data_IF_126467342178
#
_entry.id   IF_126467342178
#
_cell.length_a   1.000
_cell.length_b   1.000
_cell.length_c   1.000
_cell.angle_alpha   90.00
_cell.angle_beta   90.00
_cell.angle_gamma   90.00
#
_symmetry.space_group_name_H-M   'P 1'
#
loop_
_entity.id
_entity.type
_entity.pdbx_description
1 polymer ?
#
# COMPACT_ATOMS: atom_id res chain seq x y z
N UNK A 1 17.16 -2.24 52.32
CA UNK A 1 18.09 -2.80 50.92
C UNK A 1 16.68 -2.52 49.81
N UNK A 2 15.72 -3.26 50.08
CA UNK A 2 14.64 -3.55 48.96
C UNK A 2 13.78 -2.23 48.29
N UNK A 3 13.60 -1.49 49.40
CA UNK A 3 13.01 0.20 49.31
C UNK A 3 14.40 0.82 48.13
N UNK A 4 15.31 0.96 48.53
CA UNK A 4 15.89 1.31 47.49
C UNK A 4 16.48 0.54 46.06
N UNK A 5 15.81 -0.53 46.37
CA UNK A 5 16.26 -1.65 45.25
C UNK A 5 14.89 -1.13 44.21
N UNK A 6 13.69 -0.74 44.58
CA UNK A 6 12.33 -0.41 44.34
C UNK A 6 12.57 0.98 43.80
N UNK A 7 13.06 2.06 44.23
CA UNK A 7 13.27 3.12 43.94
C UNK A 7 13.90 3.42 42.74
N UNK A 8 15.11 2.52 42.77
CA UNK A 8 16.21 2.29 41.63
C UNK A 8 15.36 1.98 40.22
N UNK A 9 14.38 1.09 40.92
CA UNK A 9 13.49 0.40 39.66
C UNK A 9 12.02 1.22 38.92
N UNK A 10 11.67 1.77 39.92
CA UNK A 10 11.00 3.28 39.40
C UNK A 10 11.76 4.22 38.92
N UNK A 11 12.40 4.32 39.01
CA UNK A 11 13.27 5.71 38.18
C UNK A 11 13.83 5.21 37.16
N UNK A 12 14.46 3.86 36.74
CA UNK A 12 14.67 3.65 35.34
C UNK A 12 13.37 2.69 34.62
N UNK A 13 12.51 3.09 35.07
CA UNK A 13 10.89 2.37 34.43
C UNK A 13 10.73 4.05 34.10
N UNK A 14 10.57 4.51 34.47
CA UNK A 14 10.21 6.38 34.61
C UNK A 14 11.61 7.47 33.09
N UNK A 15 12.41 6.47 33.40
CA UNK A 15 13.28 7.03 32.70
C UNK A 15 13.46 6.29 31.11
N UNK A 16 13.13 4.95 31.03
CA UNK A 16 12.66 4.11 30.20
C UNK A 16 11.48 4.87 29.09
N UNK A 17 10.29 5.30 29.92
CA UNK A 17 9.30 5.78 29.83
C UNK A 17 9.68 7.36 28.57
N UNK A 18 10.15 8.05 29.60
CA UNK A 18 10.27 9.53 28.92
C UNK A 18 11.51 9.13 28.09
N UNK A 19 12.44 8.66 28.12
CA UNK A 19 13.06 7.77 26.85
C UNK A 19 12.59 7.94 24.97
N UNK A 20 11.50 6.72 25.52
CA UNK A 20 10.58 5.97 24.08
C UNK A 20 9.65 7.06 24.09
N UNK A 21 9.12 8.30 24.87
CA UNK A 21 8.72 9.35 24.60
C UNK A 21 8.73 10.31 23.88
N UNK A 22 10.49 10.63 24.30
CA UNK A 22 11.23 11.89 23.28
C UNK A 22 12.00 11.18 22.37
N UNK A 23 12.01 9.65 22.39
CA UNK A 23 12.14 9.21 21.02
C UNK A 23 11.11 8.44 20.11
N UNK A 24 10.13 8.93 19.67
CA UNK A 24 8.99 7.71 18.92
C UNK A 24 10.08 7.12 17.73
N UNK A 25 9.60 5.87 17.50
CA UNK A 25 9.51 5.14 16.68
C UNK A 25 9.35 5.56 14.85
N UNK A 26 8.03 6.31 15.38
CA UNK A 26 7.10 6.86 14.21
C UNK A 26 6.92 8.56 14.35
N UNK A 27 6.98 9.04 13.62
CA UNK A 27 6.63 10.24 13.81
C UNK A 27 5.49 11.00 12.48
N UNK A 28 5.15 11.98 12.55
CA UNK A 28 4.35 12.43 11.34
C UNK A 28 5.02 13.53 10.69
N UNK A 29 5.21 13.25 9.24
CA UNK A 29 5.99 14.16 8.25
C UNK A 29 5.15 14.28 7.16
N UNK A 30 4.75 15.83 7.13
CA UNK A 30 4.46 16.82 6.15
C UNK A 30 5.26 16.37 4.52
N UNK A 31 4.46 15.64 4.12
CA UNK A 31 5.13 15.60 2.07
C UNK A 31 5.37 16.86 1.36
N UNK A 32 6.54 16.83 0.57
CA UNK A 32 6.48 17.65 -0.35
C UNK A 32 6.03 17.96 -1.46
N UNK A 33 5.84 16.38 -1.81
CA UNK A 33 4.89 16.28 -3.31
C UNK A 33 3.39 16.46 -2.93
N UNK A 34 3.00 16.74 -2.05
CA UNK A 34 1.01 16.90 -2.09
C UNK A 34 0.82 17.88 -0.83
N UNK A 35 1.71 18.31 -0.11
CA UNK A 35 1.30 18.33 0.85
C UNK A 35 0.21 18.38 2.74
N UNK A 36 0.34 17.04 1.99
CA UNK A 36 -0.41 15.59 3.21
C UNK A 36 0.79 15.46 4.40
N UNK A 37 0.12 15.30 5.63
CA UNK A 37 0.99 14.63 6.48
C UNK A 37 0.53 13.22 6.83
N UNK A 38 2.20 12.36 6.47
CA UNK A 38 2.79 10.88 6.70
C UNK A 38 3.30 10.01 7.49
N UNK A 39 2.38 9.17 8.60
CA UNK A 39 3.34 8.83 9.51
C UNK A 39 4.52 7.60 8.87
N UNK A 40 5.65 7.77 9.01
CA UNK A 40 6.82 7.20 9.05
C UNK A 40 7.73 6.71 9.97
N UNK A 41 8.50 5.93 9.85
CA UNK A 41 9.58 5.78 10.83
C UNK A 41 10.54 7.05 10.68
N UNK A 42 10.77 6.99 12.31
CA UNK A 42 11.57 8.00 12.19
C UNK A 42 13.34 7.79 12.64
N UNK A 43 13.88 8.23 11.38
CA UNK A 43 14.72 7.58 10.70
C UNK A 43 15.30 8.94 9.99
N UNK A 44 16.42 8.98 9.63
CA UNK A 44 17.49 10.17 9.08
C UNK A 44 16.65 10.90 7.63
N UNK A 45 16.17 8.98 6.81
CA UNK A 45 15.32 9.91 5.60
C UNK A 45 13.84 9.90 5.90
N UNK A 46 13.54 10.11 6.48
CA UNK A 46 12.02 10.07 7.06
C UNK A 46 11.29 11.30 6.23
N UNK A 47 11.88 12.50 5.61
CA UNK A 47 11.04 12.99 4.30
C UNK A 47 10.91 11.96 3.42
N UNK A 48 12.01 11.66 2.96
CA UNK A 48 11.47 10.81 1.52
C UNK A 48 10.85 9.43 1.66
N UNK A 49 10.63 9.28 3.07
CA UNK A 49 9.67 8.61 3.37
C UNK A 49 8.36 8.69 3.25
N UNK A 50 7.48 9.87 3.55
CA UNK A 50 6.67 10.99 3.66
C UNK A 50 6.61 11.34 2.16
N UNK A 51 7.78 11.29 1.36
CA UNK A 51 7.49 11.99 -0.06
C UNK A 51 7.09 10.34 -0.94
N UNK A 52 7.48 9.59 -0.55
CA UNK A 52 7.57 8.34 -1.50
C UNK A 52 6.19 7.53 -1.17
N UNK A 53 5.52 7.71 0.16
CA UNK A 53 3.96 8.01 0.96
C UNK A 53 2.69 8.21 -0.02
N UNK A 54 3.23 9.58 0.34
CA UNK A 54 3.05 10.97 -0.94
C UNK A 54 2.15 10.52 -2.14
N UNK A 55 3.72 9.84 -2.91
CA UNK A 55 2.99 9.33 -4.55
C UNK A 55 3.04 8.46 -4.56
N UNK A 56 2.42 7.72 -3.53
CA UNK A 56 1.61 6.21 -3.80
C UNK A 56 0.27 6.34 -3.30
N UNK A 57 -0.03 7.38 -2.40
CA UNK A 57 -1.12 7.50 -1.95
C UNK A 57 -2.27 8.30 -3.38
N UNK A 58 -1.27 9.12 -3.84
CA UNK A 58 -1.86 10.14 -5.30
C UNK A 58 -1.86 9.11 -6.34
N UNK A 59 -1.41 8.02 -6.42
CA UNK A 59 -1.35 7.40 -7.55
C UNK A 59 -2.57 6.54 -7.04
N UNK A 60 -2.87 6.17 -5.91
CA UNK A 60 -3.70 5.25 -5.59
C UNK A 60 -5.43 5.90 -5.60
N UNK A 61 -5.37 7.00 -5.32
CA UNK A 61 -6.55 8.59 -5.42
C UNK A 61 -7.25 8.07 -6.76
N UNK A 62 -6.21 8.28 -7.68
CA UNK A 62 -6.13 8.81 -9.03
C UNK A 62 -6.70 7.56 -9.84
N UNK A 63 -6.38 6.19 -9.18
CA UNK A 63 -6.87 4.88 -10.15
C UNK A 63 -7.73 4.81 -9.55
N UNK A 64 -9.11 4.91 -8.12
CA UNK A 64 -10.25 5.17 -7.56
C UNK A 64 -10.86 6.26 -8.60
N UNK A 65 -10.69 7.16 -8.54
CA UNK A 65 -11.18 8.49 -8.93
C UNK A 65 -11.24 7.66 -10.90
N UNK A 66 -10.37 7.07 -11.08
CA UNK A 66 -10.55 6.54 -12.93
C UNK A 66 -12.09 5.78 -12.38
N UNK A 67 -11.70 4.47 -11.53
CA UNK A 67 -12.44 3.29 -11.22
C UNK A 67 -14.18 4.20 -11.13
N UNK A 68 -13.91 5.02 -10.51
CA UNK A 68 -15.72 5.79 -10.30
C UNK A 68 -16.05 6.44 -11.67
N UNK A 69 -14.87 6.78 -12.59
CA UNK A 69 -14.97 7.90 -13.62
C UNK A 69 -15.86 6.76 -14.38
N UNK A 70 -15.03 5.64 -14.79
CA UNK A 70 -15.48 4.46 -15.90
C UNK A 70 -16.56 3.87 -15.30
N UNK A 71 -16.95 3.10 -14.51
CA UNK A 71 -17.82 2.31 -13.83
C UNK A 71 -18.84 2.88 -13.20
N UNK A 72 -18.72 4.14 -12.49
CA UNK A 72 -20.00 4.50 -11.94
C UNK A 72 -20.66 3.76 -10.61
N UNK A 73 -21.61 3.43 -10.89
CA UNK A 73 -22.37 2.92 -9.38
C UNK A 73 -22.24 0.95 -10.30
N UNK A 74 -22.51 0.91 -11.02
CA UNK A 74 -22.58 -0.12 -11.69
C UNK A 74 -21.75 -1.71 -11.45
N UNK A 75 -20.67 -1.39 -11.41
CA UNK A 75 -19.80 -2.32 -10.48
C UNK A 75 -20.08 -2.39 -9.38
N UNK A 76 -20.05 -3.14 -8.48
CA UNK A 76 -20.10 -3.61 -6.93
C UNK A 76 -19.12 -3.71 -6.06
N UNK A 77 -17.77 -3.65 -6.99
CA UNK A 77 -16.40 -4.13 -6.50
C UNK A 77 -15.85 -2.78 -6.20
N UNK A 78 -16.47 -1.71 -7.45
CA UNK A 78 -15.49 -0.58 -7.44
C UNK A 78 -16.62 0.24 -6.20
N UNK A 79 -18.11 -0.11 -6.48
CA UNK A 79 -19.11 0.45 -5.07
C UNK A 79 -18.07 0.41 -3.57
N UNK A 80 -17.82 -0.93 -3.61
CA UNK A 80 -17.60 -1.30 -2.14
C UNK A 80 -15.62 -0.71 -2.15
N UNK A 81 -15.35 -0.67 -3.03
CA UNK A 81 -13.88 -0.17 -2.84
C UNK A 81 -14.17 1.06 -2.39
N UNK A 82 -14.77 2.37 -3.23
CA UNK A 82 -15.49 3.54 -3.07
C UNK A 82 -15.60 3.62 -1.36
N UNK A 83 -16.61 3.03 -0.91
CA UNK A 83 -16.79 2.74 0.25
C UNK A 83 -16.12 3.02 1.38
N UNK A 84 -14.77 1.90 1.40
CA UNK A 84 -14.05 1.47 2.13
C UNK A 84 -12.79 2.38 2.05
N UNK A 85 -12.41 2.34 0.55
CA UNK A 85 -11.17 3.54 1.02
C UNK A 85 -11.16 5.29 1.16
N UNK A 86 -12.26 5.07 1.14
CA UNK A 86 -12.92 6.68 2.12
C UNK A 86 -12.17 7.10 2.85
N UNK A 87 -11.63 8.45 3.10
CA UNK A 87 -10.17 8.44 4.23
C UNK A 87 -9.38 7.52 4.76
N UNK A 88 -8.33 7.07 3.44
CA UNK A 88 -7.69 6.26 3.50
C UNK A 88 -6.42 7.24 3.95
N UNK A 89 -6.05 6.21 5.06
CA UNK A 89 -4.54 6.93 5.06
C UNK A 89 -3.82 5.96 5.23
N UNK A 90 -2.09 6.32 4.72
CA UNK A 90 -1.36 5.23 4.22
C UNK A 90 -0.19 5.49 5.20
N UNK A 91 0.93 4.65 5.76
CA UNK A 91 1.14 5.01 6.82
C UNK A 91 2.76 3.42 6.73
N UNK A 92 3.81 3.78 7.23
CA UNK A 92 4.73 3.32 7.26
C UNK A 92 4.97 2.18 8.19
N UNK A 93 5.03 0.80 8.10
CA UNK A 93 5.28 -0.20 9.18
C UNK A 93 6.63 -0.24 9.79
N UNK A 94 6.34 -0.54 10.82
CA UNK A 94 7.59 -1.26 12.04
C UNK A 94 8.34 -2.40 11.58
N UNK A 95 9.42 -2.48 11.30
CA UNK A 95 10.06 -3.79 11.08
C UNK A 95 10.01 -4.99 12.19
N UNK A 96 9.22 -4.70 13.42
CA UNK A 96 8.67 -6.05 14.24
C UNK A 96 7.13 -6.45 14.34
N UNK A 97 6.58 -5.75 12.72
CA UNK A 97 4.97 -6.25 12.67
C UNK A 97 5.09 -7.62 11.93
N UNK A 98 6.26 -8.28 11.50
CA UNK A 98 6.38 -9.85 10.76
C UNK A 98 5.55 -9.44 9.62
N UNK A 99 4.92 -8.95 9.44
CA UNK A 99 4.37 -8.85 7.97
C UNK A 99 4.76 -7.56 6.85
N UNK A 100 4.49 -7.70 5.53
CA UNK A 100 5.10 -7.25 4.76
C UNK A 100 4.19 -5.51 4.18
N UNK A 101 2.98 -6.00 4.27
CA UNK A 101 1.89 -4.69 4.07
C UNK A 101 0.43 -5.31 5.03
N UNK A 102 -0.62 -4.24 5.55
CA UNK A 102 -2.03 -4.83 5.64
C UNK A 102 -2.50 -3.46 5.78
N UNK A 103 -4.19 -3.67 6.31
CA UNK A 103 -4.89 -2.82 5.95
C UNK A 103 -5.74 -3.20 7.41
N UNK A 104 -5.71 -2.07 7.94
CA UNK A 104 -7.00 -1.76 9.36
C UNK A 104 -8.32 -1.76 9.07
N UNK A 105 -9.35 -1.84 9.58
CA UNK A 105 -10.42 -1.11 9.58
C UNK A 105 -10.91 -1.44 8.38
N UNK A 106 -10.93 -2.95 7.33
CA UNK A 106 -11.15 -2.86 6.45
C UNK A 106 -10.79 -1.96 5.30
N UNK A 107 -9.68 -0.99 5.25
CA UNK A 107 -9.37 -0.20 4.14
C UNK A 107 -9.15 1.29 4.57
N UNK A 108 -9.24 1.41 5.83
CA UNK A 108 -9.35 2.72 6.77
C UNK A 108 -7.70 3.47 6.28
N UNK A 109 -6.60 2.20 6.61
CA UNK A 109 -5.58 2.58 7.07
C UNK A 109 -4.85 1.24 6.48
N UNK A 110 -3.84 1.59 5.37
CA UNK A 110 -2.92 0.64 5.03
C UNK A 110 -1.46 0.83 5.28
N UNK A 111 -0.99 0.13 5.66
CA UNK A 111 0.36 0.15 6.32
C UNK A 111 1.40 -0.86 5.16
N UNK A 112 2.33 -0.19 4.95
CA UNK A 112 3.36 -0.71 4.15
C UNK A 112 4.77 -0.66 4.85
N UNK A 113 5.30 -1.77 4.27
CA UNK A 113 6.44 -1.85 4.92
C UNK A 113 7.46 -1.03 3.27
N UNK A 114 7.92 -0.07 3.30
CA UNK A 114 8.65 0.84 2.28
C UNK A 114 10.02 0.87 2.57
N UNK A 115 10.28 -0.24 3.46
CA UNK A 115 12.17 -0.46 3.90
C UNK A 115 12.42 -1.40 2.92
N UNK A 116 13.62 -1.44 2.69
CA UNK A 116 14.53 -3.22 3.08
C UNK A 116 14.76 -3.71 4.43
N UNK A 117 14.75 -4.71 4.85
CA UNK A 117 15.43 -5.37 6.02
C UNK A 117 16.44 -5.79 6.36
N UNK A 118 17.41 -4.65 5.34
CA UNK A 118 18.59 -4.53 5.62
C UNK A 118 19.16 -3.41 6.60
N UNK A 119 20.60 -3.53 6.70
CA UNK A 119 21.34 -2.62 7.62
C UNK A 119 21.64 -1.12 7.01
N UNK A 120 20.93 -1.06 5.64
CA UNK A 120 20.96 0.40 5.08
C UNK A 120 19.44 0.87 5.43
N UNK A 121 18.22 -0.55 5.61
CA UNK A 121 17.02 0.70 5.68
C UNK A 121 16.16 0.63 4.68
N UNK A 122 17.14 0.83 3.32
CA UNK A 122 17.17 1.92 2.13
C UNK A 122 15.04 1.51 1.81
N UNK A 123 14.82 2.95 1.52
CA UNK A 123 13.50 2.71 1.16
C UNK A 123 13.41 1.81 -0.36
N UNK A 124 12.59 0.82 -0.91
CA UNK A 124 12.49 0.50 -2.16
C UNK A 124 11.56 1.20 -2.97
N UNK A 125 11.84 0.77 -4.61
CA UNK A 125 10.84 1.58 -5.92
C UNK A 125 9.81 1.75 -5.77
N UNK A 126 9.75 2.92 -5.79
CA UNK A 126 7.68 3.18 -6.25
C UNK A 126 7.26 2.10 -6.80
N UNK A 127 7.59 0.91 -7.65
CA UNK A 127 6.94 0.42 -8.80
C UNK A 127 6.61 -0.63 -7.63
N UNK A 128 7.27 -1.55 -6.90
CA UNK A 128 7.47 -2.43 -6.35
C UNK A 128 6.70 -2.01 -5.28
N UNK A 129 6.57 -1.11 -4.46
CA UNK A 129 5.25 -0.31 -3.16
C UNK A 129 4.18 -0.30 -3.70
N UNK A 130 4.29 0.44 -5.18
CA UNK A 130 2.87 0.69 -5.88
C UNK A 130 1.68 -1.29 -6.00
N UNK A 131 3.06 -2.06 -6.51
CA UNK A 131 2.26 -3.59 -6.84
C UNK A 131 1.37 -4.02 -5.22
N UNK A 132 2.61 -3.62 -4.04
CA UNK A 132 1.91 -4.14 -2.87
C UNK A 132 0.69 -3.00 -2.63
N UNK A 133 0.70 -2.03 -2.57
CA UNK A 133 -0.27 -1.19 -2.47
C UNK A 133 -1.50 -1.35 -3.08
N UNK A 134 -1.43 -1.74 -4.45
CA UNK A 134 -2.67 -2.33 -4.97
C UNK A 134 -3.20 -4.23 -4.67
N UNK A 135 -1.87 -4.57 -4.22
CA UNK A 135 -2.63 -6.12 -3.43
C UNK A 135 -3.23 -5.55 -2.51
N UNK A 136 -3.01 -4.39 -1.41
CA UNK A 136 -4.02 -4.05 -0.08
C UNK A 136 -5.37 -3.55 -0.83
N UNK A 137 -5.52 -2.56 -1.67
CA UNK A 137 -6.70 -2.45 -2.29
C UNK A 137 -7.35 -3.82 -2.94
N UNK A 138 -6.63 -4.70 -3.40
CA UNK A 138 -7.80 -5.75 -3.78
C UNK A 138 -8.31 -6.66 -2.63
N UNK A 139 -7.72 -6.93 -1.35
CA UNK A 139 -7.89 -7.17 -0.54
C UNK A 139 -9.52 -5.86 0.08
N UNK A 140 -9.54 -4.93 -0.30
CA UNK A 140 -10.26 -4.02 0.39
C UNK A 140 -11.49 -3.73 -0.75
N UNK A 141 -11.57 -4.18 -2.17
CA UNK A 141 -12.31 -4.18 -3.10
C UNK A 141 -12.84 -6.43 -2.82
N UNK A 142 -12.25 -6.81 -2.34
CA UNK A 142 -12.54 -8.30 -1.94
C UNK A 142 -13.91 -8.20 -0.64
N UNK A 143 -14.82 -9.19 -0.82
CA UNK A 143 -15.91 -9.70 -0.08
C UNK A 143 -15.20 -10.79 1.20
N UNK A 144 -15.11 -12.00 0.78
CA UNK A 144 -14.43 -13.04 0.96
C UNK A 144 -13.32 -12.86 1.68
N UNK A 145 -12.63 -13.70 2.50
CA UNK A 145 -11.05 -13.35 3.68
C UNK A 145 -10.10 -14.59 2.76
N UNK A 146 -8.88 -13.79 2.84
CA UNK A 146 -7.80 -14.26 2.40
C UNK A 146 -7.39 -13.92 0.87
N UNK A 147 -6.67 -15.12 0.11
CA UNK A 147 -6.22 -15.10 -1.41
C UNK A 147 -7.05 -15.91 -2.22
N UNK A 148 -8.70 -16.08 -2.15
CA UNK A 148 -9.54 -16.72 -3.22
C UNK A 148 -9.50 -16.33 -4.33
N UNK A 149 -10.43 -16.87 -5.44
CA UNK A 149 -10.54 -16.55 -6.55
C UNK A 149 -11.28 -15.29 -7.05
N UNK A 150 -11.78 -14.48 -6.12
CA UNK A 150 -12.30 -13.54 -6.23
C UNK A 150 -11.52 -12.22 -5.91
N UNK A 151 -10.35 -12.49 -4.95
CA UNK A 151 -9.52 -11.78 -4.26
C UNK A 151 -8.19 -11.61 -6.03
N UNK A 152 -8.03 -12.70 -6.35
CA UNK A 152 -7.26 -13.12 -7.76
C UNK A 152 -7.62 -11.91 -8.68
N UNK A 153 -8.71 -12.45 -8.80
CA UNK A 153 -9.79 -11.59 -9.99
C UNK A 153 -9.81 -10.22 -9.52
N UNK A 154 -10.17 -9.77 -8.85
CA UNK A 154 -9.79 -7.90 -8.55
C UNK A 154 -8.48 -7.67 -8.54
N UNK A 155 -7.34 -8.57 -7.78
CA UNK A 155 -6.58 -7.87 -8.02
C UNK A 155 -5.76 -8.03 -9.65
N UNK A 156 -6.49 -8.68 -10.38
CA UNK A 156 -5.85 -8.56 -11.72
C UNK A 156 -6.24 -7.56 -12.79
N UNK A 157 -7.84 -7.08 -11.93
CA UNK A 157 -8.79 -6.16 -12.74
C UNK A 157 -8.16 -4.57 -11.99
N UNK A 158 -7.60 -4.57 -10.89
CA UNK A 158 -6.98 -3.68 -10.38
C UNK A 158 -5.34 -3.43 -11.53
N UNK A 159 -4.67 -4.60 -11.24
CA UNK A 159 -3.16 -4.46 -12.13
C UNK A 159 -3.25 -3.68 -13.64
N UNK A 160 -4.40 -4.65 -14.25
CA UNK A 160 -4.71 -4.38 -15.61
C UNK A 160 -5.24 -2.93 -16.12
N UNK A 161 -6.00 -2.43 -15.35
CA UNK A 161 -6.41 -0.84 -15.24
C UNK A 161 -5.38 -0.29 -14.86
N UNK A 162 -4.83 -0.07 -13.62
CA UNK A 162 -3.10 0.91 -13.28
C UNK A 162 -2.24 1.09 -14.27
N UNK A 163 -1.92 -0.32 -15.02
CA UNK A 163 -1.08 -0.45 -15.90
C UNK A 163 -1.77 0.57 -17.52
N UNK A 164 -2.78 0.32 -17.87
CA UNK A 164 -3.60 0.97 -18.97
C UNK A 164 -3.62 2.72 -18.49
N UNK A 165 -3.76 2.85 -17.17
CA UNK A 165 -3.69 4.47 -16.46
C UNK A 165 -2.54 4.63 -16.37
N UNK A 166 -1.48 4.06 -16.62
CA UNK A 166 -0.02 4.62 -16.35
C UNK A 166 0.22 4.75 -15.33
N UNK A 167 -0.39 4.41 -13.73
CA UNK A 167 -0.06 4.67 -13.07
C UNK A 167 0.49 3.60 -11.99
N UNK A 168 1.13 2.29 -12.33
CA UNK A 168 1.87 0.94 -12.85
C UNK A 168 2.56 0.75 -13.89
N UNK A 169 3.42 0.13 -13.47
CA UNK A 169 4.11 -0.77 -14.75
C UNK A 169 4.58 -2.41 -14.41
N UNK A 170 3.81 -2.88 -15.68
CA UNK A 170 3.85 -4.43 -15.06
C UNK A 170 5.07 -4.81 -14.97
N UNK A 171 5.53 -6.09 -14.05
CA UNK A 171 7.01 -6.25 -13.98
C UNK A 171 6.35 -7.75 -14.08
N UNK A 172 7.41 -8.49 -15.00
CA UNK A 172 7.64 -9.99 -14.91
C UNK A 172 8.66 -10.73 -13.56
N UNK A 173 7.90 -10.57 -12.43
CA UNK A 173 8.32 -10.88 -11.10
C UNK A 173 9.00 -12.84 -11.55
N UNK A 174 8.37 -13.26 -12.10
CA UNK A 174 9.08 -14.70 -12.54
C UNK A 174 10.16 -14.78 -13.29
N UNK A 175 10.41 -13.87 -13.99
CA UNK A 175 11.50 -13.28 -14.63
C UNK A 175 12.76 -12.80 -13.99
N UNK A 176 12.21 -11.56 -13.33
CA UNK A 176 12.70 -10.70 -12.39
C UNK A 176 12.31 -9.98 -11.11
N UNK A 177 12.84 -11.60 -10.20
CA UNK A 177 12.51 -11.26 -8.67
C UNK A 177 12.90 -10.12 -8.48
N UNK A 178 12.18 -9.48 -7.35
CA UNK A 178 12.32 -8.02 -6.66
C UNK A 178 12.33 -8.21 -5.10
N UNK A 179 13.53 -8.20 -4.49
CA UNK A 179 13.76 -7.91 -3.13
C UNK A 179 12.12 -6.93 -2.09
N UNK A 180 11.41 -7.31 -1.53
CA UNK A 180 10.45 -6.10 -0.60
C UNK A 180 11.04 -6.77 0.79
N UNK A 181 11.00 -5.84 1.49
CA UNK A 181 10.50 -6.22 3.16
C UNK A 181 11.43 -7.38 3.69
N UNK A 182 12.48 -8.15 3.02
CA UNK A 182 13.08 -9.10 3.55
C UNK A 182 12.22 -10.40 2.68
N UNK A 183 11.13 -10.19 1.93
CA UNK A 183 10.94 -11.00 1.36
C UNK A 183 11.60 -11.35 -0.55
N UNK A 184 11.01 -11.57 -1.47
CA UNK A 184 11.42 -11.70 -3.02
C UNK A 184 9.87 -12.11 -3.67
N UNK A 185 9.49 -11.05 -4.27
CA UNK A 185 8.48 -10.77 -5.11
C UNK A 185 8.39 -11.59 -6.31
N UNK A 186 8.31 -13.15 -6.70
CA UNK A 186 8.52 -13.65 -7.66
C UNK A 186 6.87 -14.12 -8.91
N UNK A 187 5.28 -13.89 -8.09
CA UNK A 187 4.81 -14.23 -9.06
C UNK A 187 4.37 -12.65 -9.78
N UNK A 188 3.83 -12.89 -10.83
CA UNK A 188 2.88 -11.78 -11.96
C UNK A 188 1.35 -12.39 -11.66
N UNK A 189 0.83 -11.62 -11.06
CA UNK A 189 -0.75 -12.19 -11.03
C UNK A 189 -1.38 -11.84 -12.64
N UNK A 190 -0.73 -10.85 -13.25
CA UNK A 190 -1.42 -9.83 -14.75
C UNK A 190 -1.06 -10.96 -15.54
N UNK A 191 -2.44 -11.90 -16.61
CA UNK A 191 -2.26 -12.56 -17.58
C UNK A 191 -2.32 -11.91 -19.01
N UNK A 192 -2.00 -12.54 -19.99
CA UNK A 192 -1.87 -11.64 -21.43
C UNK A 192 -3.62 -11.38 -21.58
N UNK A 193 -4.28 -12.61 -21.36
CA UNK A 193 -5.77 -11.88 -22.26
C UNK A 193 -6.27 -11.29 -20.75
N UNK A 194 -5.96 -11.17 -19.60
CA UNK A 194 -6.69 -10.09 -18.69
C UNK A 194 -6.86 -8.55 -19.18
N UNK A 195 -5.97 -7.98 -19.87
CA UNK A 195 -6.21 -6.85 -20.59
C UNK A 195 -7.39 -6.83 -21.18
N UNK A 196 -7.78 -7.90 -22.27
CA UNK A 196 -8.94 -7.92 -23.09
C UNK A 196 -10.12 -7.83 -22.09
N UNK A 197 -9.86 -8.97 -20.99
CA UNK A 197 -11.25 -9.11 -20.24
C UNK A 197 -11.96 -7.95 -20.05
N UNK A 198 -10.86 -7.29 -19.47
CA UNK A 198 -11.47 -6.60 -17.94
C UNK A 198 -11.36 -5.07 -18.48
N UNK A 199 -10.52 -4.95 -19.64
CA UNK A 199 -10.68 -3.68 -20.11
C UNK A 199 -11.33 -3.05 -21.46
N UNK A 200 -11.57 -4.46 -22.19
CA UNK A 200 -12.19 -4.69 -23.26
C UNK A 200 -13.06 -3.73 -23.56
N UNK A 201 -13.49 -2.92 -24.73
CA UNK A 201 -14.60 -2.01 -25.23
C UNK A 201 -16.04 -2.73 -25.34
N UNK A 202 -17.07 -1.70 -25.02
CA UNK A 202 -18.02 -2.00 -24.97
C UNK A 202 -18.19 -2.59 -25.76
N UNK A 203 -19.70 -3.35 -25.79
CA UNK A 203 -20.21 -4.04 -27.48
C UNK A 203 -20.33 -3.35 -28.43
N UNK A 204 -19.70 -2.92 -29.47
CA UNK A 204 -19.84 -1.64 -30.86
C UNK A 204 -20.87 -2.16 -31.66
N UNK A 205 -22.42 -1.89 -31.41
CA UNK A 205 -23.46 -2.32 -32.63
C UNK A 205 -23.05 -2.13 -33.79
N UNK A 206 -21.70 -1.36 -34.41
CA UNK A 206 -21.52 -1.03 -35.94
C UNK A 206 -20.24 -0.82 -35.61
N UNK A 207 -19.13 -0.81 -36.46
CA UNK A 207 -17.76 -0.45 -37.20
C UNK A 207 -17.81 0.76 -38.08
N UNK A 208 -16.84 1.19 -37.62
CA UNK A 208 -15.36 0.97 -37.39
C UNK A 208 -15.55 1.87 -36.23
N UNK A 209 -14.92 0.96 -35.16
CA UNK A 209 -14.86 1.41 -33.56
C UNK A 209 -13.05 2.38 -33.89
N UNK A 210 -12.91 3.57 -33.39
CA UNK A 210 -11.73 3.96 -32.83
C UNK A 210 -11.43 3.94 -31.62
N UNK A 211 -10.33 3.30 -30.94
CA UNK A 211 -10.22 3.02 -29.44
C UNK A 211 -9.69 4.55 -29.08
#
# INVERSE_FOLDING_TARGET
MYEILYTIAILSICAYIFYSWYNPKLVYVQSKVNNKTYVVRNLKNKQAAADLLAEVSTRLQKLVDKFVKKYGKEDERVNLLVKRFKNHEIREALPKSGQTSYSLNKGERIVLCIRGRNTNEKLADINTILFVALHELAHIMTISVGHNEEFWDNFRFILAHAEKWKLYSSVNYGKSPKPYCGIKITETPLRENDSERFIGCAPCKSAPCKC
#
